data_IF_473958275438
#
_entry.id   IF_473958275438
#
_cell.length_a   1.000
_cell.length_b   1.000
_cell.length_c   1.000
_cell.angle_alpha   90.00
_cell.angle_beta   90.00
_cell.angle_gamma   90.00
#
_symmetry.space_group_name_H-M   'P 1'
#
loop_
_entity.id
_entity.type
_entity.pdbx_description
1 polymer ?
#
# COMPACT_ATOMS: atom_id res chain seq x y z
N UNK A 1 -41.82 53.19 32.32
CA UNK A 1 -43.63 52.53 31.49
C UNK A 1 -42.16 51.54 30.50
N UNK A 2 -41.83 49.95 30.43
CA UNK A 2 -41.15 49.66 29.81
C UNK A 2 -40.50 49.78 28.05
N UNK A 3 -40.08 50.23 27.48
CA UNK A 3 -39.72 49.74 26.05
C UNK A 3 -39.38 48.70 25.25
N UNK A 4 -39.91 47.64 25.09
CA UNK A 4 -40.14 46.55 24.60
C UNK A 4 -38.99 47.11 23.39
N UNK A 5 -37.77 46.14 23.70
CA UNK A 5 -37.01 45.98 22.34
C UNK A 5 -37.43 44.21 21.46
N UNK A 6 -38.38 44.27 20.12
CA UNK A 6 -38.16 43.56 19.71
C UNK A 6 -37.18 42.92 18.55
N UNK A 7 -36.31 42.06 19.00
CA UNK A 7 -35.23 41.62 18.51
C UNK A 7 -35.54 40.83 17.20
N UNK A 8 -35.93 41.42 16.39
CA UNK A 8 -36.30 40.52 14.88
C UNK A 8 -34.78 39.30 14.66
N UNK A 9 -35.34 38.04 14.87
CA UNK A 9 -34.23 36.68 14.70
C UNK A 9 -34.18 36.54 13.20
N UNK A 10 -33.62 36.85 12.63
CA UNK A 10 -33.46 36.52 11.10
C UNK A 10 -33.08 35.01 10.93
N UNK A 11 -34.13 34.15 10.34
CA UNK A 11 -33.30 33.14 10.64
C UNK A 11 -33.03 32.75 8.88
N UNK A 12 -31.64 32.81 8.71
CA UNK A 12 -30.86 32.37 7.24
C UNK A 12 -31.18 31.03 7.18
N UNK A 13 -32.42 31.02 6.30
CA UNK A 13 -32.62 29.53 5.72
C UNK A 13 -31.62 29.59 4.42
N UNK A 14 -30.32 29.00 5.01
CA UNK A 14 -29.64 28.77 3.93
C UNK A 14 -29.83 27.60 3.35
N UNK A 15 -30.69 27.37 1.99
CA UNK A 15 -30.74 26.86 1.01
C UNK A 15 -29.47 26.11 0.65
N UNK A 16 -29.65 25.27 0.90
CA UNK A 16 -28.48 24.16 1.02
C UNK A 16 -29.36 23.44 -0.46
N UNK A 17 -28.74 23.93 -1.39
CA UNK A 17 -29.50 23.18 -2.66
C UNK A 17 -29.14 21.40 -3.24
N UNK A 18 -30.18 20.81 -2.31
CA UNK A 18 -30.32 19.03 -2.79
C UNK A 18 -30.33 19.04 -3.49
N UNK A 19 -28.87 18.78 -4.02
CA UNK A 19 -28.11 17.90 -5.51
C UNK A 19 -29.15 16.39 -5.38
N UNK A 20 -29.71 15.96 -6.29
CA UNK A 20 -30.31 14.73 -6.35
C UNK A 20 -29.08 13.89 -6.15
N UNK A 21 -29.26 12.91 -4.82
CA UNK A 21 -28.43 11.59 -4.71
C UNK A 21 -28.64 10.48 -6.40
N UNK A 22 -27.08 10.17 -6.53
CA UNK A 22 -27.31 8.62 -7.02
C UNK A 22 -28.69 7.44 -6.62
N UNK A 23 -29.23 7.20 -7.40
CA UNK A 23 -29.43 6.01 -6.90
C UNK A 23 -28.96 4.47 -7.50
N UNK A 24 -28.42 4.83 -8.49
CA UNK A 24 -27.17 3.91 -8.88
C UNK A 24 -26.03 4.50 -9.29
N UNK A 25 -25.27 3.08 -9.23
CA UNK A 25 -23.35 3.78 -9.17
C UNK A 25 -22.90 2.26 -9.86
N UNK A 26 -21.44 2.44 -10.47
CA UNK A 26 -21.19 1.17 -11.23
C UNK A 26 -19.81 1.05 -11.44
N UNK A 27 -18.80 0.53 -10.61
CA UNK A 27 -17.45 0.14 -10.68
C UNK A 27 -16.94 -0.96 -11.58
N UNK A 28 -16.60 -0.10 -12.23
CA UNK A 28 -15.42 -0.51 -13.81
C UNK A 28 -14.43 -1.32 -13.60
N UNK A 29 -13.42 -0.51 -12.71
CA UNK A 29 -12.18 -1.43 -12.74
C UNK A 29 -12.23 -1.13 -11.24
N UNK A 30 -11.48 -2.21 -10.49
CA UNK A 30 -10.85 -3.32 -10.63
C UNK A 30 -12.00 -3.97 -10.93
N UNK A 31 -11.07 -5.30 -11.81
CA UNK A 31 -12.65 -6.57 -12.10
C UNK A 31 -13.18 -5.96 -13.30
N UNK A 32 -12.94 -5.53 -14.37
CA UNK A 32 -13.53 -5.02 -15.59
C UNK A 32 -13.15 -6.42 -16.26
N UNK A 33 -12.24 -7.03 -16.46
CA UNK A 33 -11.92 -8.33 -17.51
C UNK A 33 -11.95 -9.32 -16.02
N UNK A 34 -12.06 -10.52 -16.88
CA UNK A 34 -11.25 -12.02 -16.06
C UNK A 34 -10.32 -12.12 -16.37
N UNK A 35 -9.75 -12.60 -14.67
CA UNK A 35 -8.44 -13.13 -14.75
C UNK A 35 -7.43 -11.68 -14.29
N UNK A 36 -8.20 -10.64 -14.03
CA UNK A 36 -6.87 -9.51 -13.66
C UNK A 36 -6.18 -10.00 -12.80
N UNK A 37 -4.89 -9.83 -12.57
CA UNK A 37 -3.81 -9.99 -11.58
C UNK A 37 -2.66 -8.63 -11.55
N UNK A 38 -2.88 -7.90 -9.99
CA UNK A 38 -2.62 -7.21 -9.55
C UNK A 38 -1.39 -7.48 -8.42
N UNK A 39 -0.23 -6.76 -8.44
CA UNK A 39 0.70 -7.07 -7.69
C UNK A 39 0.07 -6.19 -6.36
N UNK A 40 0.89 -6.76 -5.71
CA UNK A 40 0.55 -6.42 -3.79
C UNK A 40 1.69 -4.97 -3.94
N UNK A 41 0.91 -4.29 -3.58
CA UNK A 41 1.53 -2.61 -2.90
C UNK A 41 1.65 -2.02 -4.35
N UNK A 42 1.39 -2.50 -5.93
CA UNK A 42 0.90 -1.47 -6.66
C UNK A 42 -0.03 -0.52 -6.54
N UNK A 43 0.28 0.85 -7.62
CA UNK A 43 -1.49 1.50 -7.57
C UNK A 43 -1.91 1.10 -8.90
N UNK A 44 -2.63 1.29 -8.90
CA UNK A 44 -3.93 1.14 -9.90
C UNK A 44 -4.83 1.84 -10.04
N UNK A 45 -5.29 2.56 -10.89
CA UNK A 45 -6.68 3.25 -11.46
C UNK A 45 -7.85 2.38 -10.95
N UNK A 46 -9.03 3.53 -9.83
CA UNK A 46 -10.38 2.99 -10.29
C UNK A 46 -10.88 3.45 -10.90
N UNK A 47 -11.44 2.88 -11.92
CA UNK A 47 -12.93 3.46 -12.69
C UNK A 47 -14.02 2.76 -12.47
N UNK A 48 -14.91 4.28 -12.69
CA UNK A 48 -16.85 3.63 -12.20
C UNK A 48 -17.18 4.69 -13.28
N UNK A 49 -18.50 4.80 -13.49
CA UNK A 49 -19.21 5.60 -13.64
C UNK A 49 -20.55 5.75 -12.69
N UNK A 50 -20.96 7.21 -12.93
CA UNK A 50 -22.05 7.84 -12.00
C UNK A 50 -23.04 8.38 -13.02
N UNK A 51 -24.50 7.32 -12.70
CA UNK A 51 -25.33 8.11 -14.11
C UNK A 51 -25.94 9.70 -13.10
N UNK A 52 -25.95 10.32 -13.92
CA UNK A 52 -26.37 11.76 -13.94
C UNK A 52 -26.48 12.63 -12.64
N UNK A 53 -25.41 12.40 -12.02
CA UNK A 53 -24.64 13.01 -10.35
C UNK A 53 -23.76 14.14 -10.53
N UNK A 54 -23.68 14.86 -10.04
CA UNK A 54 -22.74 15.40 -9.29
C UNK A 54 -22.42 16.01 -8.11
N UNK A 55 -20.99 16.05 -7.84
CA UNK A 55 -20.20 16.25 -6.21
C UNK A 55 -20.96 15.04 -5.43
N UNK A 56 -21.16 13.91 -5.26
CA UNK A 56 -21.44 13.28 -4.29
C UNK A 56 -20.16 12.44 -4.38
N UNK A 57 -20.29 11.72 -2.67
CA UNK A 57 -19.00 11.50 -2.15
C UNK A 57 -19.33 9.76 -2.14
N UNK A 58 -17.75 9.02 -2.30
CA UNK A 58 -17.91 7.30 -2.32
C UNK A 58 -16.93 7.18 -1.54
N UNK A 59 -17.12 5.76 -0.79
CA UNK A 59 -16.42 5.51 -0.64
C UNK A 59 -15.56 3.98 -0.91
N UNK A 60 -14.37 3.49 -1.32
CA UNK A 60 -13.64 2.72 -1.98
C UNK A 60 -13.29 1.09 -0.82
N UNK A 61 -13.69 -0.30 -1.05
CA UNK A 61 -13.39 -1.08 0.23
C UNK A 61 -12.91 -2.17 -0.72
N UNK A 62 -12.23 -3.19 0.00
CA UNK A 62 -11.72 -3.88 -0.42
C UNK A 62 -12.06 -4.85 0.32
N UNK A 63 -12.59 -6.78 -0.48
CA UNK A 63 -12.71 -7.67 0.25
C UNK A 63 -12.36 -9.14 -0.32
N UNK A 64 -12.36 -9.83 0.39
CA UNK A 64 -11.66 -11.48 -0.35
C UNK A 64 -12.92 -12.29 -0.98
N UNK A 65 -14.07 -11.39 -0.94
CA UNK A 65 -15.79 -12.37 -1.98
C UNK A 65 -16.11 -10.75 -2.02
N UNK A 66 -17.03 -11.47 -2.83
CA UNK A 66 -17.93 -10.21 -3.48
C UNK A 66 -19.48 -10.03 -2.11
N UNK A 67 -19.06 -10.78 -1.61
CA UNK A 67 -19.88 -10.22 -0.49
C UNK A 67 -19.43 -9.37 0.87
N UNK A 68 -17.97 -9.49 0.74
CA UNK A 68 -17.06 -9.08 1.68
C UNK A 68 -16.40 -9.76 3.26
N UNK A 69 -16.10 -9.99 3.83
CA UNK A 69 -15.57 -8.57 4.51
C UNK A 69 -15.05 -7.05 4.08
N UNK A 70 -15.41 -6.44 3.92
CA UNK A 70 -15.09 -5.06 3.23
C UNK A 70 -14.19 -4.17 4.65
N UNK A 71 -13.07 -4.02 3.53
CA UNK A 71 -12.35 -3.32 4.73
C UNK A 71 -12.12 -1.77 3.88
N UNK A 72 -11.62 -0.27 4.25
CA UNK A 72 -11.73 0.81 3.85
C UNK A 72 -10.53 0.81 2.97
N UNK A 73 -10.24 1.14 1.99
CA UNK A 73 -9.14 1.21 0.61
C UNK A 73 -8.40 2.47 1.22
N UNK A 74 -6.91 2.66 1.94
CA UNK A 74 -6.37 4.04 2.66
C UNK A 74 -6.13 5.03 1.46
N UNK A 75 -6.44 6.22 2.03
CA UNK A 75 -6.97 7.11 1.28
C UNK A 75 -8.32 7.27 -0.01
N UNK A 76 -8.51 6.57 0.38
CA UNK A 76 -10.33 6.25 -0.44
C UNK A 76 -11.59 6.06 0.20
N UNK A 77 -11.64 7.04 1.35
CA UNK A 77 -12.74 7.11 2.41
C UNK A 77 -14.03 8.38 1.95
N UNK A 78 -13.77 8.97 1.48
CA UNK A 78 -14.61 10.03 1.15
C UNK A 78 -14.15 10.58 -0.36
N UNK A 79 -14.44 10.14 -1.64
CA UNK A 79 -13.79 10.74 -2.95
C UNK A 79 -14.70 11.20 -3.29
N UNK A 80 -14.81 12.48 -4.04
CA UNK A 80 -15.88 13.34 -4.60
C UNK A 80 -15.92 12.91 -6.24
N UNK A 81 -16.91 12.89 -6.62
CA UNK A 81 -17.09 12.53 -7.71
C UNK A 81 -16.87 14.39 -8.63
N UNK A 82 -16.07 14.58 -8.97
CA UNK A 82 -15.46 15.82 -9.58
C UNK A 82 -15.54 16.24 -10.86
N UNK A 83 -14.54 17.11 -11.46
CA UNK A 83 -14.30 17.37 -13.21
C UNK A 83 -14.05 16.15 -13.99
N UNK A 84 -12.63 15.55 -13.16
CA UNK A 84 -12.41 14.14 -13.39
C UNK A 84 -13.22 12.94 -13.32
N UNK A 85 -14.32 12.83 -13.67
CA UNK A 85 -15.27 12.24 -13.61
C UNK A 85 -15.35 10.18 -13.75
N UNK A 86 -15.66 9.63 -12.73
CA UNK A 86 -15.21 8.46 -13.07
C UNK A 86 -13.71 8.05 -13.32
N UNK A 87 -12.78 8.20 -12.45
CA UNK A 87 -11.59 7.80 -12.41
C UNK A 87 -10.71 8.60 -11.01
N UNK A 88 -10.04 7.32 -10.17
CA UNK A 88 -9.55 7.90 -9.04
C UNK A 88 -7.97 7.28 -9.62
N UNK A 89 -7.00 7.94 -10.02
CA UNK A 89 -5.68 7.86 -11.05
C UNK A 89 -5.03 7.18 -9.52
N UNK A 90 -4.47 5.94 -9.74
CA UNK A 90 -3.55 5.47 -8.93
C UNK A 90 -4.41 5.26 -7.20
N UNK A 91 -5.55 5.13 -7.10
CA UNK A 91 -6.35 5.18 -6.07
C UNK A 91 -6.25 3.85 -5.51
N UNK A 92 -6.21 2.61 -6.32
CA UNK A 92 -5.65 1.69 -5.63
C UNK A 92 -4.63 1.42 -5.47
N UNK A 93 -4.35 1.09 -4.32
CA UNK A 93 -3.83 0.95 -3.50
C UNK A 93 -3.61 -1.17 -3.35
N UNK A 94 -3.45 -1.79 -4.15
CA UNK A 94 -3.06 -3.05 -3.69
C UNK A 94 -3.00 -3.21 -2.46
N UNK A 95 -3.88 -4.36 -1.54
CA UNK A 95 -3.48 -4.76 -0.39
C UNK A 95 -2.32 -5.76 -0.59
N UNK A 96 -1.42 -6.25 0.66
CA UNK A 96 -0.42 -6.99 0.63
C UNK A 96 -1.38 -8.29 1.00
N UNK A 97 -1.99 -8.46 0.72
CA UNK A 97 -2.84 -9.76 1.22
C UNK A 97 -3.11 -10.43 -0.11
N UNK A 98 -2.59 -11.69 -0.34
CA UNK A 98 -2.59 -13.15 -1.55
C UNK A 98 -4.09 -13.65 -1.26
N UNK A 99 -4.45 -13.26 -2.59
CA UNK A 99 -6.04 -13.85 -2.62
C UNK A 99 -6.45 -13.92 -4.48
N UNK A 100 -7.03 -15.37 -4.85
CA UNK A 100 -7.24 -15.35 -5.66
C UNK A 100 -8.65 -14.80 -6.28
N UNK A 101 -9.44 -14.43 -5.27
CA UNK A 101 -10.94 -13.87 -5.81
C UNK A 101 -10.75 -12.31 -4.75
N UNK A 102 -10.33 -11.37 -5.03
CA UNK A 102 -10.48 -10.40 -5.04
C UNK A 102 -11.56 -9.23 -5.13
N UNK A 103 -11.68 -8.72 -4.59
CA UNK A 103 -13.37 -7.88 -5.63
C UNK A 103 -12.76 -6.10 -4.62
N UNK A 104 -13.24 -5.15 -5.15
CA UNK A 104 -13.45 -3.60 -4.89
C UNK A 104 -14.77 -3.64 -5.14
N UNK A 105 -14.96 -2.65 -3.97
CA UNK A 105 -16.61 -2.28 -4.00
C UNK A 105 -16.77 -1.07 -3.91
N UNK A 106 -17.64 0.08 -4.25
CA UNK A 106 -17.94 1.03 -4.32
C UNK A 106 -19.14 1.62 -3.83
N UNK A 107 -19.38 2.36 -2.73
CA UNK A 107 -20.47 2.88 -1.42
C UNK A 107 -20.64 4.36 -1.56
N UNK A 108 -21.82 4.73 -1.94
CA UNK A 108 -22.43 5.88 -1.32
C UNK A 108 -22.23 6.49 -0.29
N UNK A 109 -22.05 7.75 -0.05
CA UNK A 109 -22.16 8.34 1.15
C UNK A 109 -23.06 9.23 1.46
N UNK A 110 -23.58 9.12 2.49
CA UNK A 110 -24.92 10.37 3.28
C UNK A 110 -23.85 11.14 3.48
N UNK A 111 -24.89 12.66 3.65
CA UNK A 111 -24.08 13.73 3.73
C UNK A 111 -23.54 13.85 5.56
N UNK A 112 -23.98 12.52 6.01
CA UNK A 112 -22.74 12.57 7.52
C UNK A 112 -22.47 12.10 7.06
N UNK A 113 -21.68 12.01 6.51
CA UNK A 113 -20.10 10.34 6.08
C UNK A 113 -20.71 8.73 6.46
N UNK A 114 -21.73 8.76 6.76
CA UNK A 114 -22.17 7.65 6.94
C UNK A 114 -21.90 6.82 5.46
N UNK A 115 -22.29 5.18 5.30
CA UNK A 115 -22.22 4.58 4.01
C UNK A 115 -23.67 4.37 3.93
N UNK A 116 -24.17 4.66 2.58
CA UNK A 116 -25.42 4.18 2.17
C UNK A 116 -25.77 2.98 1.23
N UNK A 117 -25.61 1.57 1.91
CA UNK A 117 -25.49 0.28 1.60
C UNK A 117 -27.21 0.26 0.55
N UNK A 118 -27.41 0.86 0.04
CA UNK A 118 -28.92 0.76 -1.04
C UNK A 118 -27.92 0.93 -2.13
N UNK A 119 -26.84 1.91 -1.98
CA UNK A 119 -26.11 2.36 -3.53
C UNK A 119 -24.88 2.27 -3.66
N UNK A 120 -24.44 0.91 -4.23
CA UNK A 120 -23.47 0.38 -3.97
C UNK A 120 -23.24 -0.44 -5.47
N UNK A 121 -21.48 -0.94 -5.32
CA UNK A 121 -21.12 -1.68 -6.91
C UNK A 121 -20.10 -2.34 -6.24
N UNK A 122 -20.15 -3.32 -6.70
CA UNK A 122 -18.82 -4.19 -6.68
C UNK A 122 -18.27 -4.96 -7.80
N UNK A 123 -17.14 -4.95 -7.88
CA UNK A 123 -16.55 -5.54 -9.31
C UNK A 123 -16.89 -6.68 -9.60
N UNK A 124 -16.44 -6.74 -11.33
CA UNK A 124 -17.88 -7.53 -11.90
C UNK A 124 -17.45 -8.71 -11.77
N UNK A 125 -15.73 -9.08 -11.76
CA UNK A 125 -14.92 -10.36 -12.09
C UNK A 125 -14.18 -10.49 -10.78
N UNK A 126 -14.00 -11.27 -10.20
CA UNK A 126 -12.73 -11.37 -9.40
C UNK A 126 -11.37 -10.89 -9.99
N UNK A 127 -10.76 -10.24 -9.37
CA UNK A 127 -9.30 -10.36 -9.67
C UNK A 127 -8.30 -11.62 -8.45
N UNK A 128 -7.24 -11.54 -8.72
CA UNK A 128 -6.02 -12.15 -8.02
C UNK A 128 -5.06 -11.00 -8.08
N UNK A 129 -4.08 -11.07 -6.56
CA UNK A 129 -3.57 -10.08 -6.16
C UNK A 129 -2.07 -10.96 -5.72
N UNK A 130 -1.31 -11.20 -6.35
CA UNK A 130 -0.02 -11.83 -6.50
C UNK A 130 1.28 -11.20 -6.05
N UNK A 131 1.57 -11.38 -5.22
CA UNK A 131 3.03 -11.26 -4.93
C UNK A 131 4.29 -11.72 -5.29
N UNK A 132 5.23 -10.98 -5.52
CA UNK A 132 6.71 -11.45 -6.47
C UNK A 132 7.23 -12.67 -5.11
N UNK A 133 7.66 -13.93 -5.83
CA UNK A 133 8.23 -15.01 -5.09
C UNK A 133 9.05 -14.23 -4.07
N UNK A 134 9.15 -15.06 -2.74
CA UNK A 134 10.47 -14.58 -1.96
C UNK A 134 11.56 -14.42 -2.12
N UNK A 135 12.49 -13.74 -2.55
CA UNK A 135 13.87 -14.04 -2.49
C UNK A 135 14.33 -15.31 -2.10
N UNK A 136 14.98 -15.89 -2.58
CA UNK A 136 15.49 -17.09 -1.31
C UNK A 136 17.04 -17.15 -1.26
N UNK A 137 17.15 -16.55 0.09
CA UNK A 137 18.92 -16.38 0.57
C UNK A 137 19.51 -17.81 0.10
N UNK A 138 20.74 -17.81 -0.55
CA UNK A 138 21.30 -18.39 -0.81
C UNK A 138 23.01 -18.83 0.08
N UNK A 139 23.09 -17.42 0.85
CA UNK A 139 24.52 -17.87 1.91
C UNK A 139 23.57 -16.95 3.18
N UNK A 140 23.65 -17.52 4.08
CA UNK A 140 23.64 -16.81 5.87
C UNK A 140 24.91 -16.56 6.28
N UNK A 141 25.28 -14.84 6.46
CA UNK A 141 25.94 -14.57 7.52
C UNK A 141 25.56 -14.17 9.15
N UNK A 142 26.35 -14.80 10.19
CA UNK A 142 26.35 -14.79 10.99
C UNK A 142 27.57 -14.82 12.03
N UNK A 143 27.00 -14.11 13.07
CA UNK A 143 28.22 -14.13 14.27
C UNK A 143 29.43 -13.07 13.89
N UNK A 144 30.69 -13.49 14.25
CA UNK A 144 31.76 -12.68 13.62
C UNK A 144 32.77 -13.08 12.34
N UNK A 145 33.03 -11.69 11.07
CA UNK A 145 33.38 -11.81 10.67
C UNK A 145 34.99 -11.52 10.60
N UNK A 146 36.15 -12.59 10.93
CA UNK A 146 37.28 -12.37 11.24
C UNK A 146 38.55 -12.40 10.10
N UNK A 147 37.70 -12.75 9.05
CA UNK A 147 38.54 -12.61 7.79
C UNK A 147 38.02 -11.54 6.82
N UNK A 148 38.74 -11.10 5.94
CA UNK A 148 38.35 -10.20 4.97
C UNK A 148 37.52 -11.50 3.69
N UNK A 149 36.28 -10.55 3.45
CA UNK A 149 35.27 -11.55 2.43
C UNK A 149 34.84 -10.55 1.84
N UNK A 150 34.64 -11.16 0.24
CA UNK A 150 33.80 -10.88 -0.39
C UNK A 150 32.27 -11.73 -0.74
N UNK A 151 31.47 -10.29 -0.94
CA UNK A 151 30.01 -10.82 -0.82
C UNK A 151 29.45 -10.54 -2.60
N UNK A 152 29.71 -11.97 -3.53
CA UNK A 152 28.99 -11.68 -4.88
C UNK A 152 27.59 -11.55 -5.39
N UNK A 153 27.67 -10.84 -6.33
CA UNK A 153 26.33 -10.20 -7.06
C UNK A 153 25.47 -11.58 -7.35
N UNK A 154 26.37 -12.69 -7.17
CA UNK A 154 25.68 -13.97 -8.15
C UNK A 154 24.84 -14.77 -6.85
N UNK A 155 24.79 -14.41 -5.52
CA UNK A 155 24.25 -14.59 -4.36
C UNK A 155 23.37 -13.88 -3.55
N UNK A 156 21.85 -14.09 -2.79
CA UNK A 156 21.50 -13.31 -1.70
C UNK A 156 21.85 -13.88 -0.54
N UNK A 157 22.45 -13.02 -0.06
CA UNK A 157 22.92 -13.11 1.42
C UNK A 157 22.07 -12.38 2.52
N UNK A 158 21.64 -13.70 3.36
CA UNK A 158 20.98 -13.41 4.90
C UNK A 158 21.44 -13.24 5.96
N UNK A 159 21.24 -12.25 6.85
CA UNK A 159 22.03 -12.24 7.96
C UNK A 159 21.10 -12.72 8.95
N UNK A 160 21.74 -13.31 10.19
CA UNK A 160 21.18 -14.18 10.96
C UNK A 160 21.33 -13.52 12.02
N UNK A 161 20.39 -12.98 13.01
CA UNK A 161 21.13 -12.01 14.14
C UNK A 161 21.96 -10.98 13.92
N UNK A 162 22.67 -10.21 14.73
CA UNK A 162 23.56 -9.77 14.43
C UNK A 162 25.36 -10.29 14.03
N UNK A 163 25.35 -9.34 12.93
CA UNK A 163 26.97 -9.90 12.03
C UNK A 163 27.98 -8.61 12.46
N UNK A 164 28.39 -8.77 12.74
CA UNK A 164 29.83 -8.02 13.19
C UNK A 164 31.39 -8.20 12.05
N UNK A 165 31.66 -7.34 11.54
CA UNK A 165 32.77 -7.14 11.11
C UNK A 165 33.75 -6.64 11.81
N UNK A 166 35.29 -7.26 12.00
CA UNK A 166 35.91 -6.85 13.44
C UNK A 166 36.90 -6.62 12.80
N UNK A 167 37.70 -5.48 13.73
CA UNK A 167 38.65 -4.82 13.58
C UNK A 167 39.89 -5.33 12.85
N UNK A 168 40.49 -4.36 11.55
CA UNK A 168 41.60 -5.21 10.84
C UNK A 168 40.65 -5.69 9.78
N UNK A 169 39.88 -6.56 9.57
CA UNK A 169 38.72 -6.61 8.05
C UNK A 169 38.15 -5.79 7.19
N UNK A 170 37.84 -6.67 6.36
CA UNK A 170 37.03 -5.81 5.25
C UNK A 170 36.25 -6.89 4.81
N UNK A 171 35.14 -6.40 4.60
CA UNK A 171 34.05 -6.90 3.85
C UNK A 171 33.91 -6.14 2.28
N UNK A 172 33.80 -6.51 1.41
CA UNK A 172 33.67 -5.98 0.36
C UNK A 172 32.30 -6.71 -0.78
N UNK A 173 31.50 -5.73 -1.08
CA UNK A 173 30.34 -5.93 -1.41
C UNK A 173 30.37 -5.80 -3.08
N UNK A 174 30.46 -6.73 -4.01
CA UNK A 174 29.90 -6.88 -5.44
C UNK A 174 29.02 -6.08 -5.68
N UNK A 175 29.35 -4.56 -7.05
CA UNK A 175 27.84 -3.99 -7.76
C UNK A 175 26.60 -5.26 -7.57
N UNK A 176 25.35 -4.79 -7.32
CA UNK A 176 24.38 -5.80 -6.94
C UNK A 176 24.29 -6.92 -6.40
N UNK A 177 25.11 -6.75 -5.48
CA UNK A 177 24.76 -7.53 -4.40
C UNK A 177 23.22 -7.14 -3.42
N UNK A 178 22.26 -8.21 -2.95
CA UNK A 178 21.60 -8.10 -2.33
C UNK A 178 21.57 -8.64 -0.61
N UNK A 179 21.64 -8.03 -0.07
CA UNK A 179 21.61 -8.46 1.60
C UNK A 179 20.72 -8.01 1.78
N UNK A 180 19.73 -9.31 3.04
CA UNK A 180 18.12 -9.58 3.21
C UNK A 180 18.91 -9.36 4.86
N UNK A 181 18.22 -8.48 6.11
CA UNK A 181 17.76 -8.97 7.07
C UNK A 181 17.43 -10.44 7.27
N UNK A 182 16.92 -10.56 8.68
CA UNK A 182 16.91 -12.23 9.31
C UNK A 182 15.33 -12.15 8.82
N UNK A 183 14.51 -13.21 9.14
CA UNK A 183 13.17 -13.77 9.74
C UNK A 183 12.43 -12.63 9.65
N UNK A 184 11.45 -11.50 9.19
CA UNK A 184 10.53 -10.92 9.88
C UNK A 184 10.05 -10.90 11.75
N UNK A 185 10.65 -9.99 12.46
CA UNK A 185 10.16 -10.12 13.71
C UNK A 185 11.68 -10.09 14.64
N UNK A 186 12.54 -11.06 13.65
CA UNK A 186 13.78 -10.95 14.62
C UNK A 186 14.79 -9.85 14.30
N UNK A 187 15.61 -8.93 14.66
CA UNK A 187 16.20 -8.16 14.65
C UNK A 187 17.66 -8.73 14.26
N UNK A 188 18.17 -8.23 13.68
CA UNK A 188 19.56 -8.38 12.57
C UNK A 188 19.92 -6.72 12.17
N UNK A 189 21.53 -7.25 12.01
CA UNK A 189 22.51 -6.04 11.59
C UNK A 189 23.36 -6.85 11.14
N UNK A 190 24.20 -5.71 10.12
CA UNK A 190 25.50 -5.72 9.60
C UNK A 190 25.98 -4.54 10.25
N UNK A 191 26.92 -4.99 11.38
CA UNK A 191 27.79 -3.80 12.60
C UNK A 191 29.68 -4.02 11.80
N UNK A 192 29.46 -2.90 11.15
CA UNK A 192 31.19 -2.40 11.21
C UNK A 192 31.92 -1.99 12.58
N UNK A 193 32.61 -2.98 12.87
CA UNK A 193 33.21 -2.61 14.35
C UNK A 193 34.42 -1.57 14.34
N UNK A 194 34.67 -1.08 14.88
CA UNK A 194 36.17 0.16 14.98
C UNK A 194 37.13 -0.56 14.37
N UNK A 195 37.84 -0.07 13.27
CA UNK A 195 39.07 -0.55 12.39
C UNK A 195 38.61 -1.49 11.69
N UNK A 196 37.52 -2.16 11.70
CA UNK A 196 36.93 -3.14 10.29
C UNK A 196 36.47 -1.43 9.10
N UNK A 197 36.47 -2.45 7.78
CA UNK A 197 36.11 -1.52 6.60
C UNK A 197 34.65 -2.31 6.06
N UNK A 198 34.37 -1.77 5.26
CA UNK A 198 32.87 -2.18 4.14
C UNK A 198 33.60 -1.30 2.77
N UNK A 199 33.28 -1.96 2.26
CA UNK A 199 33.47 -1.48 0.42
C UNK A 199 32.40 -1.87 0.23
N UNK A 200 31.69 -1.00 -0.33
CA UNK A 200 30.01 -1.40 -0.95
C UNK A 200 29.69 -0.26 -1.76
N UNK A 201 30.40 -0.24 -3.11
CA UNK A 201 30.53 0.54 -4.43
C UNK A 201 29.47 0.02 -5.62
N UNK A 202 28.47 0.20 -5.17
CA UNK A 202 27.12 0.30 -5.89
C UNK A 202 27.18 1.02 -7.40
N UNK A 203 26.84 0.62 -8.66
CA UNK A 203 25.96 0.96 -9.81
C UNK A 203 24.99 1.66 -9.89
N UNK A 204 24.37 2.30 -10.71
CA UNK A 204 22.54 2.99 -10.85
C UNK A 204 22.51 1.87 -11.74
N UNK A 205 23.14 0.82 -12.42
CA UNK A 205 22.42 -0.11 -12.87
C UNK A 205 22.43 -1.40 -12.42
N UNK A 206 23.88 -1.49 -11.38
CA UNK A 206 23.63 -2.33 -10.69
C UNK A 206 23.62 -1.88 -8.91
N UNK A 207 22.48 -1.88 -8.28
CA UNK A 207 23.03 -0.92 -6.83
C UNK A 207 22.97 -2.01 -5.78
N UNK A 208 23.57 -1.99 -4.84
CA UNK A 208 23.80 -2.56 -3.70
C UNK A 208 22.36 -2.80 -3.00
N UNK A 209 22.01 -3.74 -2.36
CA UNK A 209 20.45 -3.43 -1.89
C UNK A 209 20.46 -4.20 -0.35
N UNK A 210 20.59 -3.43 0.53
CA UNK A 210 20.05 -4.10 2.13
C UNK A 210 18.66 -3.79 2.35
N UNK A 211 18.06 -4.97 2.32
CA UNK A 211 16.19 -4.59 2.53
C UNK A 211 15.81 -5.81 3.13
N UNK A 212 14.56 -5.85 3.80
CA UNK A 212 13.79 -7.16 4.79
C UNK A 212 13.51 -8.20 3.75
N UNK A 213 13.88 -9.22 4.65
CA UNK A 213 13.58 -10.42 3.54
C UNK A 213 11.89 -11.28 3.56
N UNK A 214 10.98 -9.71 4.14
CA UNK A 214 9.21 -9.68 4.12
C UNK A 214 9.22 -9.56 2.51
N UNK A 215 8.18 -9.85 1.75
CA UNK A 215 7.84 -9.75 0.70
C UNK A 215 7.15 -8.01 0.58
N UNK A 216 7.71 -8.05 -1.26
CA UNK A 216 7.65 -6.46 -1.76
C UNK A 216 5.89 -5.96 -1.36
N UNK A 217 5.94 -4.93 -0.12
CA UNK A 217 4.89 -4.18 0.24
C UNK A 217 4.61 -4.81 1.59
N UNK A 218 5.38 -5.08 2.40
CA UNK A 218 5.09 -6.08 3.71
C UNK A 218 6.51 -5.55 4.27
N UNK A 219 7.55 -4.93 3.74
CA UNK A 219 8.62 -4.18 4.15
C UNK A 219 8.40 -3.36 5.48
N UNK A 220 8.91 -3.98 6.55
CA UNK A 220 8.29 -2.37 7.83
C UNK A 220 10.31 -2.02 8.80
N UNK A 221 10.15 -1.06 8.69
CA UNK A 221 11.09 -0.09 9.45
C UNK A 221 11.54 -1.29 10.59
N UNK A 222 12.58 -1.22 10.75
CA UNK A 222 13.67 -2.50 11.58
C UNK A 222 13.55 -3.59 11.62
N UNK A 223 13.33 -4.57 10.26
CA UNK A 223 12.98 -5.57 9.68
C UNK A 223 14.32 -5.65 9.36
N UNK A 224 15.56 -4.93 9.35
CA UNK A 224 16.94 -4.97 9.21
C UNK A 224 17.69 -3.37 9.69
N UNK A 225 18.73 -3.61 10.07
CA UNK A 225 19.76 -2.32 10.65
C UNK A 225 21.06 -2.85 9.90
#
# INVERSE_FOLDING_TARGET
>A
MSRLVLTLMAFILGTAAMFAQPTSITLISPGKNVGEEYRAGSSNDITYDTAGTYRSRFRFQFGTSAAGPWTNLVGLTSVLDSAKRGVVSGGFRVPAVLTQTGYVRMVLLNPDGSLNEGVTSVSKNPFKTIQPPASKVDSVLSGSITLNTTLSRNKIYGLRGYVHVMAGTTITLEPGTIVFGDSVGVNSALIINRGAKIIANGRPDAPIVFTSSAPSGQRAAGDWL
#
